data_IF_190693666391
#
_entry.id   IF_190693666391
#
_cell.length_a   1.000
_cell.length_b   1.000
_cell.length_c   1.000
_cell.angle_alpha   90.00
_cell.angle_beta   90.00
_cell.angle_gamma   90.00
#
_symmetry.space_group_name_H-M   'P 1'
#
loop_
_entity.id
_entity.type
_entity.pdbx_description
1 polymer ?
#
# COMPACT_ATOMS: atom_id res chain seq x y z
N UNK A 1 -19.50 75.32 -42.65
CA UNK A 1 -17.93 74.52 -42.71
C UNK A 1 -17.42 73.44 -41.19
N UNK A 2 -17.38 72.10 -41.60
CA UNK A 2 -18.01 71.10 -40.65
C UNK A 2 -15.94 70.56 -41.27
N UNK A 3 -15.03 70.36 -40.10
CA UNK A 3 -13.99 69.89 -40.07
C UNK A 3 -14.31 68.51 -39.76
N UNK A 4 -14.17 67.95 -40.69
CA UNK A 4 -13.95 66.17 -40.46
C UNK A 4 -12.96 65.48 -39.84
N UNK A 5 -12.64 64.72 -39.08
CA UNK A 5 -11.19 64.31 -38.34
C UNK A 5 -11.07 62.77 -39.44
N UNK A 6 -10.14 62.47 -39.85
CA UNK A 6 -9.85 61.12 -40.11
C UNK A 6 -9.78 60.29 -38.79
N UNK A 7 -10.44 58.95 -39.00
CA UNK A 7 -9.83 58.34 -38.15
C UNK A 7 -8.97 57.24 -38.81
N UNK A 8 -7.87 57.28 -38.41
CA UNK A 8 -6.48 56.16 -38.96
C UNK A 8 -6.65 54.64 -37.67
N UNK A 9 -7.52 53.75 -38.13
CA UNK A 9 -7.01 52.64 -37.52
C UNK A 9 -6.21 51.75 -37.73
N UNK A 10 -4.76 51.97 -37.11
CA UNK A 10 -3.56 51.02 -37.41
C UNK A 10 -3.81 49.17 -37.09
N UNK A 11 -4.24 48.91 -37.96
CA UNK A 11 -4.48 46.95 -38.04
C UNK A 11 -2.87 46.24 -37.52
N UNK A 12 -2.09 46.37 -36.47
CA UNK A 12 -1.26 45.71 -36.05
C UNK A 12 -0.74 44.69 -34.80
N UNK A 13 -2.32 44.26 -34.45
CA UNK A 13 -1.85 43.87 -32.86
C UNK A 13 -3.07 42.47 -33.08
N UNK A 14 -3.61 42.25 -34.33
CA UNK A 14 -4.74 41.13 -34.37
C UNK A 14 -4.29 39.44 -34.69
N UNK A 15 -2.69 39.66 -35.10
CA UNK A 15 -2.40 38.36 -35.50
C UNK A 15 -1.83 37.79 -34.35
N UNK A 16 -1.44 38.29 -32.99
CA UNK A 16 -0.71 37.19 -31.57
C UNK A 16 -1.40 36.86 -30.97
N UNK A 17 -2.93 37.17 -31.34
CA UNK A 17 -4.37 36.60 -30.52
C UNK A 17 -4.25 34.84 -31.01
N UNK A 18 -4.28 34.86 -31.98
CA UNK A 18 -4.92 33.92 -32.68
C UNK A 18 -3.63 32.53 -32.55
N UNK A 19 -2.45 32.78 -32.15
CA UNK A 19 -1.39 31.62 -31.80
C UNK A 19 -0.93 31.09 -30.12
N UNK A 20 -2.22 31.95 -29.03
CA UNK A 20 -1.66 31.23 -27.97
C UNK A 20 -2.96 30.72 -28.00
N UNK A 21 -3.87 30.74 -28.86
CA UNK A 21 -5.32 29.92 -28.83
C UNK A 21 -4.70 28.09 -29.12
N UNK A 22 -3.90 27.95 -29.81
CA UNK A 22 -3.87 27.04 -31.17
C UNK A 22 -2.50 26.31 -29.58
N UNK A 23 -2.17 26.52 -28.89
CA UNK A 23 -1.31 25.85 -27.96
C UNK A 23 -1.62 25.66 -26.62
N UNK A 24 -2.81 26.00 -26.31
CA UNK A 24 -3.94 25.16 -25.60
C UNK A 24 -4.59 23.96 -25.78
N UNK A 25 -4.58 23.69 -26.99
CA UNK A 25 -5.39 22.55 -27.32
C UNK A 25 -4.46 21.16 -27.59
N UNK A 26 -3.25 20.98 -27.39
CA UNK A 26 -2.34 20.08 -27.90
C UNK A 26 -2.02 19.47 -26.31
N UNK A 27 -1.61 20.11 -25.15
CA UNK A 27 -1.91 19.44 -24.07
C UNK A 27 -3.14 19.05 -23.34
N UNK A 28 -4.78 18.71 -24.45
CA UNK A 28 -5.16 17.99 -23.65
C UNK A 28 -5.60 16.96 -24.13
N UNK A 29 -4.66 16.10 -24.70
CA UNK A 29 -4.89 15.12 -26.02
C UNK A 29 -3.46 13.88 -25.39
N UNK A 30 -2.66 14.46 -24.48
CA UNK A 30 -1.41 13.58 -23.71
C UNK A 30 -2.52 13.44 -22.01
N UNK A 31 -3.69 12.37 -22.29
CA UNK A 31 -4.06 12.36 -20.46
C UNK A 31 -3.20 11.61 -20.09
N UNK A 32 -1.73 12.00 -20.04
CA UNK A 32 -1.08 11.80 -18.65
C UNK A 32 -1.23 12.76 -17.63
N UNK A 33 -2.03 12.86 -16.78
CA UNK A 33 -1.67 13.23 -15.70
C UNK A 33 -0.73 13.34 -14.71
N UNK A 34 -0.12 14.27 -14.13
CA UNK A 34 1.35 14.42 -13.71
C UNK A 34 1.35 13.41 -12.37
N UNK A 35 2.00 12.61 -12.43
CA UNK A 35 2.33 11.87 -11.43
C UNK A 35 2.58 12.59 -10.74
N UNK A 36 2.11 13.66 -9.52
CA UNK A 36 2.90 13.68 -8.31
C UNK A 36 3.24 13.11 -7.35
N UNK A 37 4.71 12.80 -7.49
CA UNK A 37 5.77 11.80 -6.65
C UNK A 37 5.65 12.58 -5.33
N UNK A 38 5.00 12.42 -4.42
CA UNK A 38 5.58 12.81 -2.88
C UNK A 38 6.52 12.49 -2.24
N UNK A 39 7.32 13.47 -2.19
CA UNK A 39 8.63 13.26 -1.08
C UNK A 39 8.50 12.56 -0.33
N UNK A 40 9.61 11.00 -0.29
CA UNK A 40 9.64 10.09 0.38
C UNK A 40 10.54 10.59 1.65
N UNK A 41 9.88 10.61 2.99
CA UNK A 41 10.60 10.63 4.29
C UNK A 41 10.90 9.44 4.84
N UNK A 42 12.51 9.22 5.13
CA UNK A 42 13.24 8.10 5.00
C UNK A 42 12.24 7.18 6.27
N UNK A 43 11.49 6.46 5.93
CA UNK A 43 10.01 5.24 6.01
C UNK A 43 10.76 4.07 6.11
N UNK A 44 11.74 3.63 7.28
CA UNK A 44 12.38 2.16 7.41
C UNK A 44 11.38 1.60 8.48
N UNK A 45 11.18 0.23 7.91
CA UNK A 45 10.49 -0.93 8.68
C UNK A 45 11.52 -1.89 9.12
N UNK A 46 11.60 -1.96 10.01
CA UNK A 46 12.16 -3.03 10.85
C UNK A 46 11.64 -4.67 11.12
N UNK A 47 11.23 -5.84 10.54
CA UNK A 47 10.60 -6.64 10.94
C UNK A 47 11.48 -7.99 11.41
N UNK A 48 11.18 -8.31 12.87
CA UNK A 48 11.87 -9.29 13.68
C UNK A 48 10.72 -10.57 13.93
N UNK A 49 11.36 -12.04 13.29
CA UNK A 49 10.01 -12.96 13.94
C UNK A 49 9.81 -13.19 15.28
N UNK A 50 10.67 -12.52 15.83
CA UNK A 50 10.06 -12.55 17.27
C UNK A 50 8.73 -11.73 17.36
N UNK A 51 8.46 -11.42 16.50
CA UNK A 51 7.59 -10.07 16.57
C UNK A 51 6.11 -11.08 15.52
N UNK A 52 6.43 -11.84 15.26
CA UNK A 52 5.44 -13.03 14.58
C UNK A 52 4.49 -12.94 14.79
N UNK A 53 2.62 -12.36 14.20
CA UNK A 53 1.85 -12.20 15.31
C UNK A 53 0.96 -14.25 15.57
N UNK A 54 1.89 -14.76 14.59
CA UNK A 54 1.32 -16.56 14.42
C UNK A 54 2.48 -17.03 15.81
N UNK A 55 3.40 -16.31 16.41
CA UNK A 55 4.48 -17.18 17.41
C UNK A 55 3.71 -17.76 17.95
N UNK A 56 3.72 -19.01 18.27
CA UNK A 56 3.04 -20.13 19.70
C UNK A 56 2.15 -19.94 19.27
N UNK A 57 1.27 -20.04 18.33
CA UNK A 57 -0.41 -20.70 18.02
C UNK A 57 -0.26 -21.63 16.83
N UNK A 58 0.79 -22.12 15.78
CA UNK A 58 1.00 -23.48 15.09
C UNK A 58 2.16 -24.19 15.43
N UNK A 59 1.58 -25.42 15.86
CA UNK A 59 2.41 -26.63 16.28
C UNK A 59 2.55 -28.04 14.79
N UNK A 60 1.76 -27.54 13.87
CA UNK A 60 2.05 -28.44 12.58
C UNK A 60 1.96 -27.65 11.55
N UNK A 61 2.23 -28.12 10.48
CA UNK A 61 2.63 -27.35 9.27
C UNK A 61 0.89 -27.15 8.57
N UNK A 62 0.28 -27.94 8.93
CA UNK A 62 -1.77 -28.07 8.25
C UNK A 62 -2.66 -26.90 9.52
N UNK A 63 -1.66 -26.16 10.38
CA UNK A 63 -1.95 -24.93 10.94
C UNK A 63 -1.57 -24.14 10.17
N UNK A 64 -0.48 -24.19 10.02
CA UNK A 64 0.70 -23.03 9.50
C UNK A 64 -0.26 -22.36 8.06
N UNK A 65 -0.03 -23.83 7.41
CA UNK A 65 -1.40 -23.38 6.02
C UNK A 65 -2.72 -23.51 6.41
N UNK A 66 -3.51 -23.53 7.16
CA UNK A 66 -4.78 -22.73 7.60
C UNK A 66 -5.05 -21.99 7.82
N UNK A 67 -3.76 -21.21 9.19
CA UNK A 67 -3.36 -19.94 9.16
C UNK A 67 -2.94 -18.84 7.83
N UNK A 68 -2.50 -19.14 6.95
CA UNK A 68 -2.31 -18.51 5.46
C UNK A 68 -3.69 -17.82 5.58
N UNK A 69 -5.07 -17.85 5.98
CA UNK A 69 -6.35 -17.51 5.74
C UNK A 69 -6.62 -16.93 6.83
N UNK A 70 -6.77 -15.64 6.83
CA UNK A 70 -7.48 -14.71 8.10
C UNK A 70 -8.85 -14.17 7.82
N UNK A 71 -9.20 -14.50 8.90
CA UNK A 71 -11.16 -14.31 8.87
C UNK A 71 -11.06 -13.28 9.43
N UNK A 72 -11.99 -12.46 8.46
CA UNK A 72 -12.51 -11.19 9.41
C UNK A 72 -13.67 -11.00 10.39
N UNK A 73 -13.26 -10.79 11.31
CA UNK A 73 -14.78 -10.54 12.53
C UNK A 73 -15.16 -9.22 13.23
N UNK A 74 -15.92 -9.35 13.71
CA UNK A 74 -16.40 -8.18 14.60
C UNK A 74 -15.71 -8.07 15.56
N UNK A 75 -14.65 -7.69 16.41
CA UNK A 75 -14.44 -7.88 17.84
C UNK A 75 -14.88 -7.05 18.58
N UNK A 76 -15.34 -7.78 19.97
CA UNK A 76 -16.59 -7.19 20.96
C UNK A 76 -15.65 -7.06 22.46
N UNK A 77 -13.95 -7.65 22.34
CA UNK A 77 -13.51 -7.99 23.18
C UNK A 77 -12.29 -7.29 22.70
N UNK A 78 -11.84 -6.10 23.27
CA UNK A 78 -10.59 -6.00 22.76
C UNK A 78 -8.97 -5.85 23.67
N UNK A 79 -9.77 -6.51 24.99
CA UNK A 79 -8.75 -6.85 26.02
C UNK A 79 -8.07 -8.11 25.72
N UNK A 80 -8.02 -8.66 24.87
CA UNK A 80 -6.72 -10.09 24.89
C UNK A 80 -5.87 -9.87 23.80
N UNK A 81 -4.48 -9.75 23.47
CA UNK A 81 -3.33 -10.21 22.50
C UNK A 81 -3.25 -8.97 21.67
N UNK A 82 -2.87 -7.59 22.11
CA UNK A 82 -2.36 -6.66 21.51
C UNK A 82 -0.78 -7.13 20.57
N UNK A 83 -1.13 -6.91 19.70
CA UNK A 83 -0.03 -7.19 18.13
C UNK A 83 0.28 -5.76 18.50
N UNK A 84 2.04 -5.56 19.22
CA UNK A 84 2.61 -4.54 19.98
C UNK A 84 3.24 -3.95 19.21
N UNK A 85 4.03 -4.21 17.95
CA UNK A 85 4.21 -4.21 16.10
C UNK A 85 3.08 -3.49 15.85
N UNK A 86 2.32 -3.47 15.94
CA UNK A 86 0.70 -2.78 15.58
C UNK A 86 0.02 -1.84 16.01
N UNK A 87 0.93 -1.17 17.24
CA UNK A 87 0.17 -0.93 18.54
C UNK A 87 0.03 1.09 17.30
N UNK A 88 1.01 1.79 17.02
CA UNK A 88 1.18 2.80 16.41
C UNK A 88 -0.02 2.70 15.56
N UNK A 89 -0.64 1.85 14.90
CA UNK A 89 -1.88 2.13 13.64
C UNK A 89 -3.13 2.11 14.07
N UNK A 90 -2.92 1.75 15.46
CA UNK A 90 -3.98 1.48 16.68
C UNK A 90 -5.48 3.14 16.45
N UNK A 91 -6.75 3.12 16.59
CA UNK A 91 -7.20 4.29 16.24
C UNK A 91 -8.43 4.17 17.27
N UNK A 92 -8.83 4.81 18.21
CA UNK A 92 -9.95 5.08 19.31
C UNK A 92 -10.03 3.34 19.88
N UNK A 93 -8.80 2.96 20.34
CA UNK A 93 -8.47 1.91 21.12
C UNK A 93 -9.13 0.28 20.23
N UNK A 94 -9.32 0.69 18.65
CA UNK A 94 -9.90 -0.19 17.52
C UNK A 94 -8.56 -0.94 16.96
N UNK A 95 -8.63 -2.27 17.42
CA UNK A 95 -7.13 -2.90 16.84
C UNK A 95 -7.42 -3.44 15.46
N UNK A 96 -6.51 -3.68 14.56
CA UNK A 96 -6.43 -4.14 13.18
C UNK A 96 -6.65 -5.24 12.81
N UNK A 97 -5.50 -5.97 13.76
CA UNK A 97 -5.44 -7.53 13.38
C UNK A 97 -5.43 -7.73 15.30
N UNK A 98 -6.19 -8.77 15.21
CA UNK A 98 -5.96 -9.83 16.93
C UNK A 98 -5.92 -11.16 16.92
N UNK A 99 -4.80 -11.77 17.69
CA UNK A 99 -4.45 -12.82 17.83
C UNK A 99 -5.56 -13.41 18.93
N UNK A 100 -5.79 -14.79 18.76
CA UNK A 100 -6.65 -15.42 19.65
C UNK A 100 -5.78 -16.86 19.67
N UNK A 101 -5.65 -16.89 21.39
CA UNK A 101 -5.20 -18.21 21.62
C UNK A 101 -5.57 -19.63 21.99
N UNK A 102 -6.80 -18.93 22.30
CA UNK A 102 -8.04 -20.24 22.49
C UNK A 102 -8.16 -20.53 21.19
N UNK A 103 -8.02 -20.01 20.10
CA UNK A 103 -8.50 -20.07 18.43
C UNK A 103 -7.03 -20.71 17.99
N UNK A 104 -5.90 -20.66 18.53
CA UNK A 104 -4.69 -20.97 17.71
C UNK A 104 -4.67 -20.24 16.09
N UNK A 105 -5.28 -18.97 16.42
CA UNK A 105 -5.56 -17.81 15.08
C UNK A 105 -5.65 -16.79 15.44
N UNK A 106 -4.68 -16.18 14.01
CA UNK A 106 -5.22 -14.40 13.68
C UNK A 106 -6.26 -13.95 13.06
N UNK A 107 -7.21 -13.09 13.12
CA UNK A 107 -8.08 -12.85 12.94
C UNK A 107 -8.33 -11.35 12.49
N UNK A 108 -8.62 -10.73 11.66
CA UNK A 108 -8.85 -8.87 11.03
C UNK A 108 -10.17 -8.60 11.56
N UNK A 109 -9.62 -7.51 11.72
CA UNK A 109 -10.78 -6.43 12.03
C UNK A 109 -12.16 -6.20 11.00
N UNK A 110 -13.24 -6.99 10.87
CA UNK A 110 -14.37 -6.89 9.71
C UNK A 110 -14.76 -5.38 9.77
N UNK A 111 -14.45 -4.58 10.82
CA UNK A 111 -14.62 -2.99 10.38
C UNK A 111 -13.71 -2.75 9.52
N UNK A 112 -12.81 -3.07 9.14
CA UNK A 112 -11.56 -1.89 8.36
C UNK A 112 -10.98 -2.91 7.01
N UNK A 113 -11.23 -4.49 7.48
CA UNK A 113 -11.25 -5.54 6.40
C UNK A 113 -12.12 -6.99 6.40
N UNK A 114 -11.56 -7.21 4.85
CA UNK A 114 -12.61 -8.46 4.40
C UNK A 114 -11.84 -9.56 4.98
N UNK A 115 -12.02 -10.77 4.74
CA UNK A 115 -10.91 -12.02 4.87
C UNK A 115 -9.93 -11.71 4.27
N UNK A 116 -8.72 -11.85 4.67
CA UNK A 116 -7.92 -11.68 3.93
C UNK A 116 -6.88 -13.04 3.69
N UNK A 117 -5.83 -12.98 2.79
CA UNK A 117 -5.12 -14.17 2.02
C UNK A 117 -3.08 -13.69 2.80
N UNK A 118 -2.56 -14.46 3.66
CA UNK A 118 -1.23 -13.97 3.31
C UNK A 118 -0.70 -14.55 2.58
N UNK A 119 -0.04 -13.73 1.75
CA UNK A 119 1.41 -13.65 0.62
C UNK A 119 2.58 -13.59 0.95
N UNK A 120 3.54 -14.64 0.19
CA UNK A 120 4.78 -14.32 0.72
C UNK A 120 5.76 -13.75 -0.51
N UNK A 121 5.77 -12.30 -0.23
CA UNK A 121 6.68 -11.54 -0.90
C UNK A 121 7.70 -11.47 -1.44
N UNK A 122 8.48 -13.02 -0.63
CA UNK A 122 9.87 -13.53 -1.28
C UNK A 122 9.91 -14.61 -2.27
N UNK A 123 8.56 -15.15 -2.37
CA UNK A 123 7.92 -16.17 -3.46
C UNK A 123 7.20 -16.05 -4.46
N UNK A 124 6.92 -14.80 -4.64
CA UNK A 124 6.34 -14.05 -5.79
C UNK A 124 6.73 -14.25 -7.12
N UNK A 125 6.83 -14.54 -7.93
CA UNK A 125 7.03 -14.62 -8.68
C UNK A 125 6.01 -14.15 -10.09
N UNK A 126 6.87 -13.13 -11.22
CA UNK A 126 6.19 -12.76 -12.44
C UNK A 126 4.81 -12.25 -12.03
N UNK A 127 4.10 -11.59 -13.15
CA UNK A 127 2.83 -10.77 -13.10
C UNK A 127 1.69 -11.54 -12.69
N UNK A 128 2.01 -12.05 -11.68
CA UNK A 128 0.86 -13.08 -10.31
C UNK A 128 0.01 -11.73 -9.57
N UNK A 129 -1.17 -10.87 -10.04
CA UNK A 129 -1.70 -10.15 -9.06
C UNK A 129 -1.82 -11.09 -7.64
N UNK A 130 -0.97 -10.82 -6.42
CA UNK A 130 -1.79 -11.67 -5.44
C UNK A 130 -2.61 -10.97 -4.53
N UNK A 131 -3.88 -11.10 -4.89
CA UNK A 131 -4.75 -10.38 -4.19
C UNK A 131 -4.66 -10.72 -2.68
N UNK A 132 -4.98 -9.94 -1.73
CA UNK A 132 -4.75 -10.15 -0.03
C UNK A 132 -6.50 -10.32 0.38
N UNK A 133 -6.95 -9.43 -0.21
CA UNK A 133 -8.54 -9.00 0.47
C UNK A 133 -8.86 -7.44 -0.11
N UNK A 134 -9.86 -7.17 0.35
CA UNK A 134 -10.61 -5.47 0.35
C UNK A 134 -10.45 -4.86 1.88
N UNK A 135 -10.31 -3.37 1.48
CA UNK A 135 -10.51 -2.62 2.57
C UNK A 135 -11.96 -2.68 3.08
N UNK A 136 -12.72 -2.16 3.87
CA UNK A 136 -13.92 -1.26 4.10
C UNK A 136 -13.90 0.12 3.64
N UNK A 137 -15.20 0.61 3.32
CA UNK A 137 -15.54 2.28 2.84
C UNK A 137 -14.26 2.68 4.43
N UNK A 138 -14.66 2.11 5.75
CA UNK A 138 -14.85 3.12 6.96
C UNK A 138 -12.60 3.03 7.01
N UNK A 139 -12.24 1.76 6.57
CA UNK A 139 -10.87 2.02 6.38
C UNK A 139 -10.11 2.73 5.86
N UNK A 140 -10.84 3.03 4.26
CA UNK A 140 -9.98 3.94 3.26
C UNK A 140 -10.62 5.24 3.97
N UNK A 141 -11.35 5.79 4.50
CA UNK A 141 -11.17 6.93 4.74
C UNK A 141 -10.46 7.33 6.53
N UNK A 142 -10.02 5.62 7.22
CA UNK A 142 -10.02 5.84 8.24
C UNK A 142 -7.80 6.32 8.29
N UNK A 143 -7.35 5.54 7.43
CA UNK A 143 -6.30 5.44 7.13
C UNK A 143 -5.76 5.68 5.57
N UNK A 144 -4.32 5.75 5.61
CA UNK A 144 -3.99 6.54 4.43
C UNK A 144 -3.51 5.16 3.37
N UNK A 145 -2.80 4.78 2.33
CA UNK A 145 -2.24 3.38 1.80
C UNK A 145 -1.04 3.35 2.02
N UNK A 146 -0.29 4.14 2.57
CA UNK A 146 0.88 3.92 3.26
C UNK A 146 0.99 3.16 4.81
N UNK A 147 0.04 3.62 5.35
CA UNK A 147 0.12 3.37 7.01
C UNK A 147 -0.67 1.68 6.79
N UNK A 148 -1.56 1.11 5.79
CA UNK A 148 -2.24 -0.13 5.02
C UNK A 148 -1.23 -1.07 5.08
N UNK A 149 -0.19 -0.44 4.08
CA UNK A 149 0.56 -1.07 3.18
C UNK A 149 1.90 -1.40 4.62
N UNK A 150 1.78 -0.70 5.82
CA UNK A 150 2.87 -0.75 6.71
C UNK A 150 2.11 -1.81 7.90
N UNK A 151 0.93 -1.84 8.22
CA UNK A 151 -0.01 -2.64 9.28
C UNK A 151 -0.01 -4.38 7.80
N UNK A 152 0.12 -3.98 6.92
CA UNK A 152 0.35 -5.32 6.04
C UNK A 152 1.08 -6.12 6.18
N UNK A 153 2.28 -5.13 6.06
CA UNK A 153 3.70 -6.11 6.53
C UNK A 153 4.08 -6.57 7.70
N UNK A 154 3.84 -5.48 8.96
CA UNK A 154 4.19 -5.53 10.16
C UNK A 154 3.05 -6.65 10.59
N UNK A 155 2.07 -6.73 10.42
CA UNK A 155 1.34 -7.74 10.59
C UNK A 155 1.10 -9.21 10.21
N UNK A 156 2.33 -9.41 8.95
CA UNK A 156 3.06 -10.37 8.19
C UNK A 156 1.48 -11.06 7.42
N UNK A 157 0.74 -10.36 7.15
CA UNK A 157 -0.28 -10.30 6.00
C UNK A 157 0.70 -10.66 4.63
N UNK A 158 1.55 -9.66 4.28
CA UNK A 158 2.08 -10.13 4.03
C UNK A 158 3.77 -10.21 4.19
N UNK A 159 4.04 -11.36 4.04
CA UNK A 159 5.17 -12.23 4.64
C UNK A 159 6.41 -11.40 3.69
N UNK A 160 7.52 -11.33 4.58
CA UNK A 160 8.63 -10.50 3.86
C UNK A 160 10.04 -11.21 4.17
N UNK A 161 9.55 -12.40 4.58
CA UNK A 161 11.65 -13.08 5.15
C UNK A 161 10.78 -14.35 5.72
N UNK A 162 11.99 -15.56 5.66
CA UNK A 162 11.93 -16.87 6.12
C UNK A 162 11.57 -17.73 7.09
N UNK A 163 12.93 -16.57 7.64
CA UNK A 163 13.48 -17.40 9.20
C UNK A 163 13.43 -16.24 10.01
N UNK A 164 14.54 -15.01 9.69
CA UNK A 164 15.05 -14.53 10.61
C UNK A 164 14.09 -13.11 10.80
N UNK A 165 14.21 -12.31 9.80
CA UNK A 165 13.40 -10.81 9.65
C UNK A 165 13.66 -10.24 7.78
N UNK A 166 13.22 -9.27 8.15
CA UNK A 166 13.63 -7.73 7.19
C UNK A 166 13.84 -6.62 7.43
N UNK A 167 14.36 -6.28 6.67
CA UNK A 167 14.72 -4.56 6.95
C UNK A 167 14.33 -3.96 5.47
N UNK A 168 12.96 -3.03 5.44
CA UNK A 168 12.59 -2.66 4.13
C UNK A 168 12.27 -1.05 4.57
N UNK A 169 12.96 -0.55 3.25
CA UNK A 169 12.80 1.31 3.01
C UNK A 169 11.71 1.42 2.02
N UNK A 170 11.16 2.65 2.43
CA UNK A 170 10.11 2.95 1.36
C UNK A 170 10.82 3.50 0.14
N UNK A 171 10.33 3.08 -0.68
CA UNK A 171 11.28 4.25 -2.43
C UNK A 171 10.49 4.86 -2.66
N UNK A 172 8.96 5.07 -3.06
CA UNK A 172 7.79 5.80 -3.21
C UNK A 172 6.12 5.73 -2.93
N UNK A 173 5.34 6.35 -3.55
CA UNK A 173 4.28 5.76 -3.53
C UNK A 173 3.84 7.22 -4.90
N UNK A 174 3.31 5.83 -5.57
CA UNK A 174 2.54 6.45 -6.96
C UNK A 174 1.09 6.77 -6.31
N UNK A 175 0.63 7.44 -6.59
CA UNK A 175 -1.14 7.66 -6.71
C UNK A 175 -1.66 7.59 -8.01
N UNK A 176 -2.32 6.65 -8.79
CA UNK A 176 -3.08 6.67 -10.09
C UNK A 176 -4.75 7.21 -9.94
N UNK A 177 -5.24 7.29 -10.98
CA UNK A 177 -6.45 7.63 -10.57
C UNK A 177 -7.39 6.73 -9.81
N UNK A 178 -7.18 5.76 -9.71
CA UNK A 178 -8.56 4.65 -9.01
C UNK A 178 -6.90 3.50 -7.98
N UNK A 179 -6.19 4.14 -7.92
CA UNK A 179 -5.18 3.25 -6.72
C UNK A 179 -4.15 3.89 -6.48
N UNK A 180 -3.81 3.89 -5.08
CA UNK A 180 -2.14 3.94 -5.03
C UNK A 180 -1.43 2.96 -4.70
N UNK A 181 -0.13 3.15 -5.08
CA UNK A 181 1.20 1.98 -5.26
C UNK A 181 2.15 2.25 -4.51
N UNK A 182 2.44 1.73 -3.39
CA UNK A 182 3.32 1.66 -2.40
C UNK A 182 4.68 0.57 -2.66
N UNK A 183 5.88 1.35 -2.95
CA UNK A 183 7.14 0.54 -3.48
C UNK A 183 8.11 0.44 -2.28
N UNK A 184 8.34 -0.59 -1.84
CA UNK A 184 9.17 -1.32 -1.00
C UNK A 184 10.57 -1.96 -1.29
N UNK A 185 11.42 -1.79 -0.69
CA UNK A 185 12.45 -2.15 -1.45
C UNK A 185 13.62 -2.51 -0.25
N UNK A 186 14.57 -3.83 -0.02
CA UNK A 186 15.24 -4.10 1.18
C UNK A 186 15.85 -5.48 0.95
N UNK A 187 16.27 -5.97 2.31
CA UNK A 187 16.69 -7.69 2.10
C UNK A 187 15.71 -8.63 3.26
N UNK A 188 15.92 -9.28 3.45
CA UNK A 188 15.65 -10.47 3.78
C UNK A 188 16.44 -11.55 4.20
N UNK A 189 16.46 -11.40 6.07
CA UNK A 189 17.21 -12.90 6.33
C UNK A 189 16.80 -14.34 6.60
N UNK A 190 17.66 -15.26 6.37
CA UNK A 190 17.76 -16.59 6.49
C UNK A 190 18.51 -17.86 6.57
N UNK A 191 18.06 -18.58 7.44
CA UNK A 191 18.91 -19.64 7.84
C UNK A 191 19.04 -20.44 7.10
N UNK A 192 19.65 -21.69 6.65
CA UNK A 192 20.21 -22.89 6.17
C UNK A 192 21.17 -23.68 6.93
N UNK A 193 22.41 -23.56 6.20
CA UNK A 193 23.64 -23.92 6.87
C UNK A 193 24.19 -22.97 7.19
N UNK A 194 24.05 -21.62 6.73
CA UNK A 194 24.63 -20.28 7.10
C UNK A 194 23.57 -19.50 6.93
N UNK A 195 23.81 -18.61 7.50
CA UNK A 195 22.66 -17.29 7.61
C UNK A 195 23.13 -16.55 6.70
N UNK A 196 21.71 -15.81 5.90
CA UNK A 196 22.17 -15.07 4.13
C UNK A 196 21.41 -13.73 4.40
N UNK A 197 21.31 -13.03 3.53
CA UNK A 197 20.85 -11.92 3.28
C UNK A 197 20.42 -12.06 1.68
N UNK A 198 19.42 -11.87 1.01
CA UNK A 198 18.85 -11.71 -0.27
C UNK A 198 17.99 -10.59 -0.25
N UNK A 199 18.14 -9.88 -1.35
CA UNK A 199 17.40 -8.88 -1.75
C UNK A 199 16.27 -8.86 -2.03
N UNK A 200 14.81 -8.14 -1.37
CA UNK A 200 13.53 -8.32 -1.41
C UNK A 200 12.47 -6.79 -2.28
N UNK A 201 12.30 -6.96 -2.94
CA UNK A 201 11.45 -5.70 -4.07
C UNK A 201 9.91 -6.24 -4.31
N UNK A 202 9.34 -5.03 -3.64
CA UNK A 202 7.82 -5.73 -4.06
C UNK A 202 6.71 -4.33 -3.78
N UNK A 203 5.80 -4.09 -4.27
CA UNK A 203 4.74 -3.01 -4.14
C UNK A 203 3.73 -3.47 -3.66
N UNK A 204 3.16 -2.39 -2.93
CA UNK A 204 1.45 -2.53 -2.66
C UNK A 204 0.21 -1.68 -3.06
N UNK A 205 -0.22 -2.77 -3.67
CA UNK A 205 -1.44 -1.79 -4.56
C UNK A 205 -2.80 -1.81 -3.79
N UNK A 206 -3.17 -0.96 -3.87
CA UNK A 206 -4.76 -0.77 -3.05
C UNK A 206 -5.39 0.28 -4.27
N UNK A 207 -6.73 -0.36 -4.32
CA UNK A 207 -8.17 0.14 -5.37
C UNK A 207 -8.36 0.93 -4.23
N UNK A 208 -8.93 2.79 -4.49
CA UNK A 208 -9.28 3.09 -3.83
C UNK A 208 -11.05 3.22 -3.81
N UNK A 209 -11.48 2.77 -4.61
CA UNK A 209 -13.00 2.35 -5.29
C UNK A 209 -13.64 1.37 -4.61
N UNK A 210 -12.71 -0.25 -4.87
CA UNK A 210 -13.49 -0.97 -4.24
C UNK A 210 -12.78 -1.64 -2.95
N UNK A 211 -11.72 -1.14 -2.45
CA UNK A 211 -10.49 -1.44 -1.32
C UNK A 211 -10.04 -2.21 -1.67
N UNK A 212 -9.74 -2.82 -3.13
CA UNK A 212 -8.86 -3.99 -3.08
C UNK A 212 -7.36 -3.89 -2.96
N UNK A 213 -6.83 -4.97 -2.51
CA UNK A 213 -5.14 -4.90 -1.84
C UNK A 213 -4.73 -6.20 -2.41
N UNK A 214 -4.01 -5.73 -3.45
CA UNK A 214 -2.60 -6.66 -3.96
C UNK A 214 -1.40 -6.46 -3.83
N UNK A 215 -0.16 -7.35 -3.78
CA UNK A 215 0.94 -7.06 -3.73
C UNK A 215 1.52 -7.73 -5.41
N UNK A 216 2.62 -6.76 -5.89
CA UNK A 216 3.43 -7.24 -7.01
C UNK A 216 4.56 -7.23 -6.28
N UNK A 217 4.88 -8.08 -7.24
CA UNK A 217 6.65 -8.41 -7.26
C UNK A 217 7.15 -7.46 -8.30
N UNK A 218 8.75 -6.95 -7.98
CA UNK A 218 9.36 -6.17 -8.83
C UNK A 218 10.10 -7.20 -9.47
N UNK A 219 10.74 -7.08 -10.64
CA UNK A 219 11.60 -7.89 -11.70
C UNK A 219 13.00 -7.44 -10.75
N UNK A 220 14.03 -8.14 -10.49
CA UNK A 220 15.24 -7.80 -10.45
C UNK A 220 16.02 -7.68 -11.82
#
# INVERSE_FOLDING_TARGET
MRNIQKIIIRERHFKKLLFITLLLLTHILSGETPMTQEDSADIHLSIDRSDSPWRGLTSTAEMEESNLKIQARVISDNSKNILTNLQAYQKSNDFLLYRSEDQQSVYANAKYFSDLKCIDATRTVGNDENKIGNLTPEALKTFSTLQIAAILIKGEIIKTYWHLGAELDLIKIIKQDDSDIVYWQGEHSYCTNQCREAPLNFAVEINRQNGEMRVKTLYK
#
